data_IF_071886983571
#
_entry.id   IF_071886983571
#
_cell.length_a   1.000
_cell.length_b   1.000
_cell.length_c   1.000
_cell.angle_alpha   90.00
_cell.angle_beta   90.00
_cell.angle_gamma   90.00
#
_symmetry.space_group_name_H-M   'P 1'
#
loop_
_entity.id
_entity.type
_entity.pdbx_description
1 polymer ?
#
# COMPACT_ATOMS: atom_id res chain seq x y z
N UNK A 1 5.24 15.00 -17.76
CA UNK A 1 4.06 14.55 -16.27
C UNK A 1 4.47 13.53 -15.58
N UNK A 2 4.95 13.81 -14.34
CA UNK A 2 4.69 12.72 -13.20
C UNK A 2 3.32 11.81 -13.74
N UNK A 3 3.90 10.49 -13.39
CA UNK A 3 2.51 9.27 -13.57
C UNK A 3 1.74 9.19 -12.62
N UNK A 4 0.64 9.15 -12.75
CA UNK A 4 -0.47 9.06 -11.37
C UNK A 4 -0.57 7.42 -10.87
N UNK A 5 0.00 7.21 -9.53
CA UNK A 5 0.58 6.24 -8.62
C UNK A 5 -0.96 5.95 -8.15
N UNK A 6 -1.89 4.75 -8.25
CA UNK A 6 -3.20 4.71 -7.30
C UNK A 6 -2.48 3.30 -6.30
N UNK A 7 -2.83 3.76 -4.84
CA UNK A 7 -2.90 3.28 -4.20
C UNK A 7 -3.91 2.56 -3.26
N UNK A 8 -3.57 1.50 -3.21
CA UNK A 8 -4.80 0.49 -2.56
C UNK A 8 -4.46 -0.03 -1.21
N UNK A 9 -5.64 -0.03 -0.37
CA UNK A 9 -5.44 -0.02 1.19
C UNK A 9 -6.42 -0.91 1.67
N UNK A 10 -6.07 -2.23 1.54
CA UNK A 10 -7.58 -2.85 2.23
C UNK A 10 -7.68 -2.73 3.64
N UNK A 11 -9.06 -2.49 4.40
CA UNK A 11 -9.50 -2.97 5.28
C UNK A 11 -9.89 -3.18 6.06
N UNK A 12 -9.98 -4.23 7.17
CA UNK A 12 -10.79 -5.40 8.29
C UNK A 12 -10.49 -4.80 9.80
N UNK A 13 -11.47 -3.86 10.11
CA UNK A 13 -10.70 -3.88 11.75
C UNK A 13 -9.42 -3.14 11.87
N UNK A 14 -9.10 -2.23 11.34
CA UNK A 14 -7.80 -1.50 11.33
C UNK A 14 -7.43 -0.18 12.49
N UNK A 15 -8.33 0.53 12.74
CA UNK A 15 -8.78 1.48 13.30
C UNK A 15 -7.31 2.13 14.38
N UNK A 16 -6.69 0.99 15.23
CA UNK A 16 -5.48 1.68 15.70
C UNK A 16 -4.33 2.08 14.85
N UNK A 17 -4.16 1.46 13.25
CA UNK A 17 -3.30 1.49 12.49
C UNK A 17 -3.32 2.38 11.46
N UNK A 18 -4.34 2.14 10.76
CA UNK A 18 -4.78 2.46 9.56
C UNK A 18 -4.86 4.42 9.11
N UNK A 19 -4.28 5.11 10.95
CA UNK A 19 -4.29 6.56 10.58
C UNK A 19 -2.60 6.55 10.19
N UNK A 20 -2.02 5.94 10.86
CA UNK A 20 -0.14 5.66 10.21
C UNK A 20 -0.39 5.35 8.96
N UNK A 21 -0.62 4.39 8.88
CA UNK A 21 -0.91 3.87 7.12
C UNK A 21 -1.05 5.32 5.86
N UNK A 22 -2.00 6.07 6.91
CA UNK A 22 -2.36 7.29 5.36
C UNK A 22 -1.65 8.43 5.84
N UNK A 23 -1.14 8.43 7.15
CA UNK A 23 -0.24 9.57 7.45
C UNK A 23 1.03 9.37 6.73
N UNK A 24 1.63 8.39 6.51
CA UNK A 24 2.61 7.49 5.55
C UNK A 24 2.66 7.94 4.19
N UNK A 25 1.21 7.69 3.74
CA UNK A 25 1.16 8.24 2.28
C UNK A 25 1.24 9.74 2.43
N UNK A 26 0.46 9.85 3.20
CA UNK A 26 0.51 11.67 3.07
C UNK A 26 2.47 12.37 3.22
N UNK A 27 2.98 11.88 3.92
CA UNK A 27 4.17 12.51 3.92
C UNK A 27 5.06 11.72 2.55
N UNK A 28 5.32 11.23 1.50
CA UNK A 28 5.43 10.99 0.27
C UNK A 28 5.47 12.12 -0.61
N UNK A 29 6.83 12.18 -0.62
CA UNK A 29 7.94 13.14 -1.85
C UNK A 29 7.37 12.97 -2.85
N UNK A 30 6.63 11.82 -3.69
CA UNK A 30 5.53 12.13 -4.53
C UNK A 30 4.50 12.31 -4.52
N UNK A 31 4.27 13.49 -5.46
CA UNK A 31 2.93 13.99 -5.02
C UNK A 31 1.95 13.92 -6.16
N UNK A 32 2.12 12.73 -6.92
CA UNK A 32 0.92 12.57 -7.82
C UNK A 32 0.05 11.40 -7.61
N UNK A 33 -0.33 11.05 -6.57
CA UNK A 33 -0.92 9.82 -6.09
C UNK A 33 -2.42 10.13 -5.92
N UNK A 34 -3.27 8.80 -6.05
CA UNK A 34 -4.39 9.00 -5.86
C UNK A 34 -4.67 7.65 -3.99
N UNK A 35 -5.43 7.76 -3.12
CA UNK A 35 -5.33 6.36 -2.76
C UNK A 35 -6.84 5.96 -2.17
N UNK A 36 -6.86 4.77 -2.43
CA UNK A 36 -8.11 4.20 -2.31
C UNK A 36 -8.51 3.29 -1.21
N UNK A 37 -8.74 3.37 -0.11
CA UNK A 37 -9.45 2.58 1.29
C UNK A 37 -10.27 1.90 0.81
N UNK A 38 -9.97 0.44 0.91
CA UNK A 38 -11.57 -0.53 0.89
C UNK A 38 -11.74 -1.05 2.26
N UNK A 39 -12.72 -0.90 2.83
CA UNK A 39 -12.97 -1.47 3.86
C UNK A 39 -14.11 -2.73 3.62
N UNK A 40 -13.82 -3.88 4.36
CA UNK A 40 -14.07 -5.33 3.89
C UNK A 40 -15.40 -5.77 5.27
N UNK A 41 -16.46 -4.71 5.05
CA UNK A 41 -16.87 -4.53 6.61
C UNK A 41 -16.65 -4.52 7.64
N UNK A 42 -15.81 -3.25 7.85
CA UNK A 42 -15.41 -3.19 9.29
C UNK A 42 -16.25 -3.02 10.94
N UNK A 43 -16.28 -3.61 12.06
CA UNK A 43 -16.91 -3.48 13.08
C UNK A 43 -16.43 -2.73 14.32
N UNK A 44 -15.06 -1.96 13.95
CA UNK A 44 -14.75 -0.75 14.84
C UNK A 44 -14.80 0.71 14.00
N UNK A 45 -14.51 1.60 14.47
CA UNK A 45 -13.95 2.94 14.07
C UNK A 45 -13.12 2.94 12.74
N UNK A 46 -13.01 1.91 12.05
CA UNK A 46 -11.86 2.17 10.84
C UNK A 46 -12.48 2.97 9.96
N UNK A 47 -13.87 2.76 9.53
CA UNK A 47 -14.62 3.81 8.50
C UNK A 47 -14.41 4.90 8.64
N UNK A 48 -14.90 5.42 10.42
CA UNK A 48 -14.83 6.97 10.90
C UNK A 48 -13.54 7.40 10.91
N UNK A 49 -12.30 6.82 10.90
CA UNK A 49 -10.97 7.24 11.23
C UNK A 49 -10.42 7.55 9.27
N UNK A 50 -10.97 6.67 8.44
CA UNK A 50 -10.83 7.28 6.91
C UNK A 50 -11.59 8.15 6.74
N UNK A 51 -12.73 8.27 7.19
CA UNK A 51 -13.65 9.45 6.86
C UNK A 51 -13.30 10.29 6.76
N UNK A 52 -12.44 10.78 8.31
CA UNK A 52 -11.44 11.96 8.57
C UNK A 52 -10.76 12.89 7.38
N UNK A 53 -10.25 11.52 6.75
CA UNK A 53 -9.26 12.40 5.89
C UNK A 53 -10.00 12.70 4.71
N UNK A 54 -10.83 11.25 3.42
CA UNK A 54 -11.87 12.01 2.75
C UNK A 54 -12.05 12.89 2.91
N UNK A 55 -12.47 13.73 3.87
CA UNK A 55 -13.11 15.24 3.91
C UNK A 55 -12.29 16.51 3.73
N UNK A 56 -10.93 15.89 4.25
CA UNK A 56 -9.49 17.08 3.92
C UNK A 56 -9.04 16.15 2.74
N UNK A 57 -8.65 15.64 1.99
CA UNK A 57 -8.01 15.43 1.15
C UNK A 57 -8.62 14.74 -0.08
N UNK A 58 -8.99 15.12 -1.39
CA UNK A 58 -9.72 14.82 -2.24
C UNK A 58 -8.88 14.01 -3.30
N UNK A 59 -7.77 13.10 -3.11
CA UNK A 59 -6.92 12.39 -3.32
C UNK A 59 -7.26 11.10 -3.08
N UNK A 60 -7.69 11.12 -1.75
CA UNK A 60 -8.21 9.71 -0.51
C UNK A 60 -9.81 9.41 -0.85
N UNK A 61 -9.92 8.41 -1.37
CA UNK A 61 -11.54 7.50 -1.17
C UNK A 61 -11.41 6.51 -0.54
N UNK A 62 -12.73 6.25 0.30
CA UNK A 62 -13.40 5.42 0.81
C UNK A 62 -13.91 4.83 -0.04
N UNK A 63 -13.89 3.54 -0.27
CA UNK A 63 -14.90 2.37 -0.85
C UNK A 63 -15.55 1.38 0.07
N UNK A 64 -16.87 0.96 0.62
CA UNK A 64 -17.09 0.04 1.93
C UNK A 64 -18.15 -0.63 1.00
N UNK A 65 -17.74 -2.29 1.39
CA UNK A 65 -18.04 -3.23 1.10
C UNK A 65 -19.33 -3.41 1.72
N UNK A 66 -20.44 -4.25 1.20
CA UNK A 66 -21.97 -4.53 1.62
C UNK A 66 -21.60 -5.75 2.65
N UNK A 67 -20.16 -6.61 1.88
CA UNK A 67 -20.03 -7.83 2.51
C UNK A 67 -18.67 -7.88 3.34
N UNK A 68 -18.48 -8.66 4.24
CA UNK A 68 -16.61 -8.94 4.37
C UNK A 68 -16.44 -10.15 3.31
N UNK A 69 -15.73 -10.01 2.56
CA UNK A 69 -15.22 -11.04 0.78
C UNK A 69 -13.99 -11.10 0.90
N UNK A 70 -13.13 -10.83 1.98
CA UNK A 70 -11.94 -11.00 2.59
C UNK A 70 -10.88 -10.33 1.44
N UNK A 71 -9.37 -9.96 2.21
CA UNK A 71 -8.28 -9.16 1.10
C UNK A 71 -7.91 -9.09 -0.37
N UNK A 72 -8.51 -9.87 -0.36
CA UNK A 72 -8.33 -10.24 -2.28
C UNK A 72 -9.64 -9.73 -3.05
N UNK A 73 -10.71 -9.71 -2.45
CA UNK A 73 -11.70 -8.70 -3.17
C UNK A 73 -11.47 -7.51 -2.76
N UNK A 74 -11.56 -7.26 -1.40
CA UNK A 74 -11.41 -6.06 -1.60
C UNK A 74 -10.23 -5.32 -2.25
N UNK A 75 -8.67 -5.96 -2.49
CA UNK A 75 -8.02 -5.41 -3.62
C UNK A 75 -8.14 -5.35 -5.14
N UNK A 76 -9.45 -6.24 -5.39
CA UNK A 76 -9.79 -6.25 -6.69
C UNK A 76 -10.67 -5.34 -6.93
N UNK A 77 -11.48 -5.05 -6.27
CA UNK A 77 -12.49 -3.68 -6.13
C UNK A 77 -11.36 -2.42 -6.29
N UNK A 78 -10.50 -2.38 -5.50
CA UNK A 78 -9.20 -1.60 -5.48
C UNK A 78 -8.91 -1.40 -6.78
N UNK A 79 -8.88 -2.44 -7.56
CA UNK A 79 -8.30 -2.24 -9.28
C UNK A 79 -8.89 -1.63 -9.69
N UNK A 80 -10.36 -2.07 -9.68
CA UNK A 80 -10.84 -1.97 -10.76
C UNK A 80 -11.54 -0.73 -10.62
N UNK A 81 -11.15 0.35 -10.02
CA UNK A 81 -11.56 1.35 -9.14
C UNK A 81 -10.34 2.31 -9.48
N UNK A 82 -9.08 2.27 -9.92
CA UNK A 82 -7.99 2.26 -10.06
C UNK A 82 -7.82 3.55 -11.48
N UNK A 83 -7.08 4.51 -11.15
CA UNK A 83 -6.69 5.55 -12.52
C UNK A 83 -5.27 5.64 -12.84
N UNK A 84 -4.76 5.32 -12.01
CA UNK A 84 -2.98 5.48 -12.03
C UNK A 84 -2.28 4.72 -13.02
N UNK A 85 -1.51 5.27 -13.54
CA UNK A 85 -0.41 4.14 -14.75
C UNK A 85 -0.05 3.41 -13.75
N UNK A 86 0.30 3.93 -12.34
CA UNK A 86 1.12 2.27 -11.76
C UNK A 86 0.01 2.25 -10.45
N UNK A 87 0.61 0.78 -10.21
CA UNK A 87 -0.66 0.49 -8.92
C UNK A 87 0.35 0.03 -8.10
N UNK A 88 0.25 0.20 -6.73
CA UNK A 88 1.07 0.11 -5.20
C UNK A 88 0.34 -0.17 -4.02
N UNK A 89 0.04 -1.28 -3.54
CA UNK A 89 -0.63 -2.08 -2.46
C UNK A 89 0.12 -1.80 -1.30
N UNK A 90 -0.65 -1.20 -0.97
CA UNK A 90 0.01 -1.11 1.08
C UNK A 90 -1.07 -1.75 1.95
N UNK A 91 -0.64 -2.00 2.92
CA UNK A 91 -1.28 -2.99 4.07
C UNK A 91 -1.68 -1.93 4.91
N UNK A 92 -3.11 -2.10 5.54
CA UNK A 92 -3.90 -0.95 6.45
C UNK A 92 -2.72 -0.64 7.96
N UNK A 93 -1.74 -1.39 8.28
CA UNK A 93 -1.00 -1.84 9.16
C UNK A 93 0.21 -1.37 9.12
N UNK A 94 0.66 -1.17 8.08
CA UNK A 94 1.95 -0.85 7.46
C UNK A 94 1.87 0.34 7.03
N UNK A 95 3.51 1.01 7.23
CA UNK A 95 4.29 2.06 7.18
C UNK A 95 4.76 2.39 6.09
N UNK A 96 5.35 3.37 4.74
CA UNK A 96 6.15 3.18 3.83
C UNK A 96 7.07 4.77 4.61
N UNK A 97 8.55 4.67 4.11
CA UNK A 97 9.31 5.79 4.41
C UNK A 97 9.04 6.89 3.08
N UNK A 98 9.22 7.83 3.39
CA UNK A 98 9.09 9.13 2.73
C UNK A 98 9.17 9.00 1.32
N UNK A 99 10.38 8.52 0.36
CA UNK A 99 11.29 8.57 -0.86
C UNK A 99 10.34 7.28 -1.41
N UNK A 100 9.92 6.38 -0.64
CA UNK A 100 9.40 4.95 -1.25
C UNK A 100 8.86 5.49 -2.82
N UNK A 101 7.64 6.02 -2.91
CA UNK A 101 6.96 6.41 -4.40
C UNK A 101 8.18 6.72 -5.42
N UNK A 102 8.85 7.88 -4.68
CA UNK A 102 9.49 8.82 -5.38
C UNK A 102 10.60 7.87 -6.06
N UNK A 103 10.97 7.05 -5.32
CA UNK A 103 12.32 6.15 -5.55
C UNK A 103 11.72 4.84 -6.69
N UNK A 104 11.02 4.33 -6.73
CA UNK A 104 10.57 3.24 -7.19
C UNK A 104 9.79 4.07 -8.43
N UNK A 105 8.85 4.98 -9.01
CA UNK A 105 8.23 5.39 -9.86
C UNK A 105 9.50 5.88 -11.09
N UNK A 106 10.59 6.75 -10.22
CA UNK A 106 11.84 6.98 -11.28
C UNK A 106 12.23 5.60 -11.24
N UNK A 107 12.79 4.90 -10.79
CA UNK A 107 13.68 3.71 -11.36
C UNK A 107 12.83 3.00 -12.43
N UNK A 108 11.61 2.61 -12.27
CA UNK A 108 10.67 1.90 -13.09
C UNK A 108 10.58 2.66 -14.52
N UNK A 109 10.41 4.11 -14.30
CA UNK A 109 10.81 5.01 -15.75
C UNK A 109 11.60 4.65 -16.51
N UNK A 110 12.92 5.56 -16.02
CA UNK A 110 13.90 5.27 -16.42
C UNK A 110 14.41 3.55 -17.13
N UNK A 111 13.96 2.82 -16.56
CA UNK A 111 14.48 1.08 -16.75
C UNK A 111 13.62 0.48 -17.55
N UNK A 112 12.38 1.45 -18.18
CA UNK A 112 11.33 1.01 -18.60
C UNK A 112 10.63 -0.67 -18.06
N UNK A 113 10.58 -0.25 -16.39
CA UNK A 113 10.36 -1.75 -16.13
C UNK A 113 8.86 -2.06 -15.81
N UNK A 114 8.65 -2.82 -15.65
CA UNK A 114 6.31 -3.22 -15.72
C UNK A 114 6.90 -3.51 -13.75
N UNK A 115 7.76 -3.61 -13.18
CA UNK A 115 7.32 -3.49 -11.45
C UNK A 115 8.26 -3.61 -11.01
N UNK A 116 8.06 -3.01 -9.59
CA UNK A 116 9.26 -3.15 -8.94
C UNK A 116 8.77 -3.70 -7.15
N UNK A 117 9.47 -4.11 -6.60
CA UNK A 117 9.44 -4.33 -4.66
C UNK A 117 10.78 -3.74 -4.40
N UNK A 118 10.64 -3.99 -2.92
CA UNK A 118 11.65 -3.07 -2.14
C UNK A 118 12.18 -4.36 -0.37
N UNK A 119 13.32 -4.08 0.05
CA UNK A 119 13.03 -4.30 1.18
C UNK A 119 12.41 -3.93 2.29
N UNK A 120 12.43 -4.37 3.43
CA UNK A 120 11.53 -3.72 4.33
C UNK A 120 11.77 -4.57 5.85
N UNK A 121 11.67 -2.98 6.90
CA UNK A 121 11.97 -3.72 8.05
C UNK A 121 10.79 -4.02 8.57
N UNK A 122 10.87 -4.66 9.87
CA UNK A 122 9.66 -5.54 10.76
C UNK A 122 9.61 -4.42 11.51
N UNK A 123 8.18 -3.85 12.11
CA UNK A 123 7.99 -3.17 13.42
C UNK A 123 6.96 -3.78 14.37
N UNK A 124 7.29 -3.43 15.69
CA UNK A 124 6.12 -3.84 16.14
C UNK A 124 5.19 -2.81 16.48
N UNK A 125 3.81 -2.75 17.24
CA UNK A 125 2.47 -2.01 17.62
C UNK A 125 3.40 -0.84 17.65
N UNK A 126 4.06 -0.24 18.65
CA UNK A 126 4.73 0.60 18.99
C UNK A 126 5.49 1.51 17.59
N UNK A 127 5.78 0.91 16.99
CA UNK A 127 7.12 1.46 15.62
C UNK A 127 8.15 1.08 15.86
N UNK A 128 8.48 0.03 16.68
CA UNK A 128 9.97 -0.42 17.08
C UNK A 128 10.22 -0.84 15.72
N UNK A 129 11.61 -1.36 15.46
CA UNK A 129 12.05 -2.13 14.61
C UNK A 129 12.66 -3.21 15.51
N UNK A 130 12.07 -4.39 15.32
CA UNK A 130 12.19 -6.15 15.93
C UNK A 130 12.71 -6.87 15.44
N UNK A 131 12.95 -6.09 14.06
CA UNK A 131 14.29 -7.10 13.13
C UNK A 131 15.36 -6.73 12.88
N UNK A 132 16.06 -7.51 11.91
CA UNK A 132 17.22 -6.87 10.78
C UNK A 132 16.14 -6.58 9.30
N UNK A 133 16.90 -5.74 8.70
CA UNK A 133 15.98 -5.55 7.57
C UNK A 133 15.96 -6.68 6.97
N UNK A 134 14.80 -6.97 5.81
CA UNK A 134 14.99 -7.62 5.42
C UNK A 134 14.91 -7.92 4.07
N UNK A 135 16.50 -8.08 3.45
CA UNK A 135 17.23 -7.52 2.33
C UNK A 135 16.25 -8.35 1.05
N UNK A 136 16.38 -8.07 -0.17
CA UNK A 136 15.79 -8.72 -1.12
C UNK A 136 16.81 -9.29 -1.82
N UNK A 137 17.06 -10.88 -2.23
CA UNK A 137 17.71 -11.64 -2.90
C UNK A 137 17.80 -10.76 -4.45
N UNK A 138 18.93 -10.87 -4.70
CA UNK A 138 19.79 -10.50 -6.01
C UNK A 138 19.21 -11.63 -7.16
N UNK A 139 18.58 -12.96 -6.81
CA UNK A 139 18.16 -13.93 -7.47
C UNK A 139 17.23 -14.34 -7.12
N UNK A 140 15.65 -15.19 -7.23
CA UNK A 140 15.19 -16.71 -6.56
C UNK A 140 14.71 -17.56 -7.84
N UNK A 141 15.16 -18.73 -7.33
CA UNK A 141 14.86 -20.15 -8.15
C UNK A 141 13.35 -20.34 -7.43
N UNK A 142 12.68 -21.65 -7.91
CA UNK A 142 11.27 -22.17 -8.07
C UNK A 142 11.31 -22.71 -6.41
N UNK A 143 12.04 -23.46 -5.95
CA UNK A 143 12.01 -23.47 -4.36
C UNK A 143 12.09 -23.28 -3.37
N UNK A 144 12.87 -21.72 -3.85
CA UNK A 144 12.90 -20.83 -2.70
C UNK A 144 11.32 -20.10 -2.39
N UNK A 145 10.73 -19.66 -4.26
CA UNK A 145 9.47 -19.03 -4.35
C UNK A 145 8.47 -20.06 -3.48
N UNK A 146 8.61 -21.44 -3.13
CA UNK A 146 7.65 -22.46 -2.68
C UNK A 146 8.24 -22.36 -0.65
N UNK A 147 9.01 -21.79 -0.29
CA UNK A 147 9.28 -21.24 0.90
C UNK A 147 9.04 -20.36 1.17
N UNK A 148 8.99 -18.80 0.75
CA UNK A 148 9.14 -17.55 1.04
C UNK A 148 8.44 -16.82 -0.39
N UNK A 149 7.70 -15.78 0.14
CA UNK A 149 7.14 -14.81 -0.63
C UNK A 149 8.08 -13.35 -0.63
N UNK A 150 9.14 -13.04 -2.05
CA UNK A 150 10.37 -12.52 -1.77
C UNK A 150 9.37 -10.93 -2.64
N UNK A 151 8.22 -11.35 -3.02
CA UNK A 151 7.88 -10.31 -3.49
C UNK A 151 6.38 -10.06 -2.73
N UNK A 152 7.29 -8.98 -2.01
CA UNK A 152 6.06 -7.93 -0.93
C UNK A 152 6.27 -6.89 -1.52
N UNK A 153 5.33 -5.91 -1.01
CA UNK A 153 4.94 -4.32 -1.57
C UNK A 153 5.25 -4.33 -2.60
N UNK A 154 4.49 -4.49 -3.84
CA UNK A 154 4.66 -4.37 -4.76
C UNK A 154 4.15 -2.51 -5.22
N UNK A 155 5.65 -2.19 -6.46
CA UNK A 155 4.59 -1.33 -7.32
C UNK A 155 5.07 -1.45 -8.67
N UNK A 156 3.27 -2.13 -9.23
CA UNK A 156 3.60 -2.11 -10.81
C UNK A 156 3.19 -1.44 -11.65
N UNK A 157 3.06 -1.90 -12.98
CA UNK A 157 2.53 -0.84 -14.17
C UNK A 157 0.87 -1.21 -14.06
#
# INVERSE_FOLDING_TARGET
MEPLVTIITPCYNSADFVRLTINSVLEQTYTNWELIVIDDKSKDNTCEVVEEYTQQHSNIRLIKLEQNAGVSNARNVGLEEAKGKYIAFLDSDDIWLKDKLATQVTYMEEKSLPMTFCAYNRIDEAGEIISRKIEVPSSVNYGQLLSHNVIIFSTSL
#
